data_IF_473444880848
#
_entry.id   IF_473444880848
#
_cell.length_a   1.000
_cell.length_b   1.000
_cell.length_c   1.000
_cell.angle_alpha   90.00
_cell.angle_beta   90.00
_cell.angle_gamma   90.00
#
_symmetry.space_group_name_H-M   'P 1'
#
loop_
_entity.id
_entity.type
_entity.pdbx_description
1 polymer ?
#
# COMPACT_ATOMS: atom_id res chain seq x y z
N UNK A 1 -24.82 3.14 3.73
CA UNK A 1 -23.97 2.90 2.93
C UNK A 1 -23.25 1.42 4.01
N UNK A 2 -22.92 0.65 3.79
CA UNK A 2 -22.78 -0.78 4.56
C UNK A 2 -21.78 -0.55 5.18
N UNK A 3 -21.68 -0.81 6.42
CA UNK A 3 -20.17 -0.87 7.11
C UNK A 3 -20.08 -2.57 7.33
N UNK A 4 -19.04 -2.44 6.44
CA UNK A 4 -18.55 -3.64 6.15
C UNK A 4 -18.25 -4.43 7.53
N UNK A 5 -18.92 -5.32 7.55
CA UNK A 5 -18.45 -6.17 8.98
C UNK A 5 -16.76 -6.59 8.60
N UNK A 6 -15.75 -5.76 9.32
CA UNK A 6 -14.78 -6.94 9.59
C UNK A 6 -14.60 -8.01 10.26
N UNK A 7 -13.67 -9.21 9.25
CA UNK A 7 -14.09 -10.73 9.30
C UNK A 7 -13.79 -10.47 10.76
N UNK A 8 -14.40 -11.09 11.82
CA UNK A 8 -13.75 -12.29 12.85
C UNK A 8 -12.39 -12.76 13.13
N UNK A 9 -11.03 -12.78 13.58
CA UNK A 9 -9.72 -12.40 13.46
C UNK A 9 -9.92 -13.79 13.66
N UNK A 10 -9.81 -14.57 11.79
CA UNK A 10 -9.00 -15.72 11.92
C UNK A 10 -7.07 -14.76 11.42
N UNK A 11 -6.45 -15.37 11.84
CA UNK A 11 -5.45 -14.60 12.09
C UNK A 11 -4.80 -14.91 11.00
N UNK A 12 -4.55 -13.12 10.53
CA UNK A 12 -3.74 -12.59 9.11
C UNK A 12 -2.50 -13.45 8.85
N UNK A 13 -2.30 -13.86 7.95
CA UNK A 13 -1.38 -14.57 7.48
C UNK A 13 -1.03 -14.50 6.07
N UNK A 14 0.09 -15.04 5.75
CA UNK A 14 0.63 -14.94 4.00
C UNK A 14 -1.01 -15.54 2.90
N UNK A 15 -0.91 -14.75 2.37
CA UNK A 15 -2.33 -14.88 0.93
C UNK A 15 -3.61 -13.83 1.25
N UNK A 16 -3.48 -13.53 3.27
CA UNK A 16 -4.42 -12.58 3.40
C UNK A 16 -4.77 -11.11 2.34
N UNK A 17 -5.79 -10.84 2.20
CA UNK A 17 -5.92 -9.35 1.68
C UNK A 17 -6.44 -8.45 2.93
N UNK A 18 -5.47 -7.78 3.24
CA UNK A 18 -5.25 -6.48 4.28
C UNK A 18 -5.51 -5.30 3.82
N UNK A 19 -6.57 -4.60 4.55
CA UNK A 19 -6.42 -2.81 4.22
C UNK A 19 -5.52 -2.01 5.40
N UNK A 20 -4.43 -1.63 4.87
CA UNK A 20 -3.28 -0.95 5.17
C UNK A 20 -3.47 0.64 5.05
N UNK A 21 -3.50 0.77 6.89
CA UNK A 21 -3.61 2.64 6.65
C UNK A 21 -2.15 3.37 6.92
N UNK A 22 -1.79 4.16 5.96
CA UNK A 22 -0.82 5.08 5.33
C UNK A 22 -1.90 6.58 6.11
N UNK A 23 -0.89 7.39 7.00
CA UNK A 23 -1.07 8.69 7.24
C UNK A 23 -2.01 9.62 5.53
N UNK A 24 -1.74 9.28 4.73
CA UNK A 24 -2.58 9.82 3.10
C UNK A 24 -3.45 9.35 2.82
N UNK A 25 -4.27 7.83 3.50
CA UNK A 25 -4.99 6.82 2.79
C UNK A 25 -5.02 6.03 2.66
N UNK A 26 -5.94 4.66 2.95
CA UNK A 26 -5.73 3.15 3.14
C UNK A 26 -5.48 3.05 1.68
N UNK A 27 -4.80 1.81 2.02
CA UNK A 27 -4.61 0.67 0.86
C UNK A 27 -4.42 -0.58 0.67
N UNK A 28 -5.49 -1.33 -0.26
CA UNK A 28 -5.87 -2.79 -0.26
C UNK A 28 -4.47 -3.37 -0.77
N UNK A 29 -4.09 -4.32 -0.08
CA UNK A 29 -2.82 -5.10 0.17
C UNK A 29 -2.91 -6.17 0.16
N UNK A 30 -2.00 -7.41 -0.10
CA UNK A 30 -1.76 -9.05 0.12
C UNK A 30 -0.64 -8.91 1.05
N UNK A 31 -0.80 -9.82 2.12
CA UNK A 31 -0.08 -10.21 3.30
C UNK A 31 1.08 -11.38 2.28
N UNK A 32 2.23 -11.06 1.81
CA UNK A 32 3.19 -11.78 1.05
C UNK A 32 4.46 -12.44 2.26
N UNK A 33 4.20 -12.39 3.16
CA UNK A 33 5.25 -12.85 4.04
C UNK A 33 5.01 -12.64 5.34
N UNK A 34 5.15 -13.33 6.26
CA UNK A 34 5.07 -13.65 7.73
C UNK A 34 5.89 -13.64 8.27
N UNK A 35 7.32 -12.94 8.91
CA UNK A 35 8.42 -13.19 9.59
C UNK A 35 8.12 -13.33 11.27
N UNK A 36 6.86 -13.59 11.58
CA UNK A 36 6.92 -13.43 13.48
C UNK A 36 6.62 -12.61 13.88
N UNK A 37 6.82 -12.74 14.94
CA UNK A 37 7.09 -11.88 16.22
C UNK A 37 8.37 -11.10 16.84
N UNK A 38 9.47 -10.63 15.60
CA UNK A 38 10.63 -10.50 15.63
C UNK A 38 10.56 -8.90 15.64
N UNK A 39 9.71 -8.21 15.54
CA UNK A 39 9.70 -7.00 15.85
C UNK A 39 9.50 -6.01 17.33
N UNK A 40 9.97 -4.91 17.39
CA UNK A 40 10.25 -4.33 18.60
C UNK A 40 9.04 -4.57 19.54
N UNK A 41 8.93 -4.76 20.45
CA UNK A 41 7.78 -5.53 21.28
C UNK A 41 7.27 -6.44 21.39
N UNK A 42 7.86 -7.55 20.37
CA UNK A 42 6.93 -8.87 20.27
C UNK A 42 5.86 -8.54 19.21
N UNK A 43 6.22 -7.24 18.24
CA UNK A 43 5.42 -6.94 17.03
C UNK A 43 5.67 -8.09 15.87
N UNK A 44 4.35 -8.75 15.44
CA UNK A 44 4.01 -9.54 14.43
C UNK A 44 4.81 -8.29 13.21
N UNK A 45 6.03 -8.73 12.54
CA UNK A 45 6.38 -8.49 11.43
C UNK A 45 5.54 -9.22 10.09
N UNK A 46 5.09 -8.54 9.29
CA UNK A 46 4.49 -8.91 8.25
C UNK A 46 4.80 -7.98 7.38
N UNK A 47 5.22 -8.81 5.40
CA UNK A 47 5.68 -7.76 4.46
C UNK A 47 4.10 -7.78 3.46
N UNK A 48 3.87 -6.62 3.21
CA UNK A 48 2.43 -6.66 2.39
C UNK A 48 2.59 -5.75 1.09
N UNK A 49 2.27 -6.30 -0.19
CA UNK A 49 2.50 -6.48 -1.17
C UNK A 49 1.00 -5.43 -1.33
N UNK A 50 1.01 -4.39 -1.93
CA UNK A 50 -0.15 -3.38 -2.13
C UNK A 50 -0.50 -3.53 -3.34
N UNK A 51 -1.98 -3.99 -3.79
CA UNK A 51 -2.53 -3.66 -4.88
C UNK A 51 -2.27 -2.12 -6.02
N UNK A 52 -1.47 -1.93 -5.97
CA UNK A 52 -1.59 -0.53 -7.06
C UNK A 52 -2.50 -0.42 -8.24
N UNK A 53 -3.60 -0.52 -8.41
CA UNK A 53 -4.40 0.36 -9.10
C UNK A 53 -3.71 1.26 -9.77
N UNK A 54 -3.00 1.40 -10.46
CA UNK A 54 -2.28 2.52 -11.23
C UNK A 54 -2.81 3.70 -10.66
N UNK A 55 -2.61 3.97 -9.95
CA UNK A 55 -2.96 5.94 -9.87
C UNK A 55 -2.62 6.10 -10.82
N UNK A 56 -3.65 6.83 -12.23
CA UNK A 56 -3.05 7.39 -13.48
C UNK A 56 -1.82 7.85 -12.95
N UNK A 57 -0.54 7.13 -13.98
CA UNK A 57 0.18 8.34 -13.76
C UNK A 57 -0.21 9.59 -14.76
N UNK A 58 -0.52 10.99 -14.51
CA UNK A 58 -0.30 11.56 -15.29
C UNK A 58 0.16 11.59 -16.36
N UNK A 59 -0.67 11.91 -17.33
CA UNK A 59 0.31 11.40 -18.75
C UNK A 59 1.87 12.08 -18.91
N UNK A 60 2.80 11.42 -19.54
CA UNK A 60 3.89 12.33 -19.35
C UNK A 60 3.56 13.95 -19.68
N UNK A 61 3.55 14.87 -19.04
CA UNK A 61 3.68 16.24 -19.55
C UNK A 61 4.58 16.68 -20.58
N UNK A 62 4.72 16.45 -21.90
CA UNK A 62 5.51 17.45 -22.93
C UNK A 62 5.53 18.21 -22.69
N UNK A 63 6.83 18.75 -21.89
CA UNK A 63 7.64 19.67 -21.96
C UNK A 63 8.08 20.05 -23.35
N UNK A 64 7.40 21.21 -24.18
CA UNK A 64 8.63 21.71 -25.43
C UNK A 64 10.06 21.94 -24.89
N UNK A 65 10.78 21.48 -25.96
CA UNK A 65 11.91 21.63 -25.69
C UNK A 65 12.86 23.37 -25.64
N UNK A 66 11.68 24.12 -26.25
CA UNK A 66 11.49 25.44 -25.65
C UNK A 66 11.82 26.11 -25.05
N UNK A 67 11.68 25.36 -23.76
CA UNK A 67 11.30 25.98 -22.16
C UNK A 67 12.40 25.57 -21.57
N UNK A 68 13.65 26.02 -22.33
CA UNK A 68 15.23 25.96 -21.10
C UNK A 68 15.06 26.65 -20.26
N UNK A 69 13.92 27.16 -19.24
CA UNK A 69 13.97 27.95 -17.85
C UNK A 69 13.50 27.48 -16.74
N UNK A 70 13.68 25.78 -16.80
CA UNK A 70 13.59 24.82 -15.67
C UNK A 70 14.31 23.93 -15.69
N UNK A 71 15.59 24.19 -16.27
CA UNK A 71 16.93 23.79 -15.64
C UNK A 71 17.35 24.32 -14.70
N UNK A 72 16.86 24.85 -13.61
CA UNK A 72 18.35 24.83 -12.81
C UNK A 72 17.84 24.27 -11.54
#
# INVERSE_FOLDING_TARGET
MSRAKAPAPGRIGVGSRVLYHLPWGAVEAEVVEDRGNIGWKGRRIMRIRPFLTAVDDPDPITVPLTDLTLAE
#
